data_IF_889246547675
#
_entry.id   IF_889246547675
#
_cell.length_a   1.000
_cell.length_b   1.000
_cell.length_c   1.000
_cell.angle_alpha   90.00
_cell.angle_beta   90.00
_cell.angle_gamma   90.00
#
_symmetry.space_group_name_H-M   'P 1'
#
loop_
_entity.id
_entity.type
_entity.pdbx_description
1 polymer ?
#
# COMPACT_ATOMS: atom_id res chain seq x y z
N UNK A 1 -7.53 4.54 9.24
CA UNK A 1 -8.22 3.23 8.51
C UNK A 1 -7.28 2.25 7.91
N UNK A 2 -7.57 1.23 8.13
CA UNK A 2 -6.89 0.15 7.61
C UNK A 2 -7.61 -0.43 6.39
N UNK A 3 -6.41 -1.19 5.64
CA UNK A 3 -6.73 -2.18 4.11
C UNK A 3 -6.46 -2.97 4.71
N UNK A 4 -7.02 -4.68 4.10
CA UNK A 4 -6.11 -5.81 4.15
C UNK A 4 -5.87 -5.83 3.09
N UNK A 5 -4.52 -6.07 2.68
CA UNK A 5 -3.55 -6.29 1.65
C UNK A 5 -3.26 -7.55 1.33
N UNK A 6 -4.21 -8.51 0.21
CA UNK A 6 -3.21 -9.82 -0.34
C UNK A 6 -1.80 -9.49 -1.49
N UNK A 7 -0.87 -9.21 -1.69
CA UNK A 7 0.46 -9.25 -2.27
C UNK A 7 0.95 -10.62 -2.78
N UNK A 8 1.19 -10.65 -3.84
CA UNK A 8 1.85 -12.18 -4.85
C UNK A 8 3.24 -11.61 -5.32
N UNK A 9 4.55 -12.18 -4.78
CA UNK A 9 5.60 -11.56 -5.72
C UNK A 9 6.11 -12.55 -6.88
N UNK A 10 5.58 -11.87 -8.44
CA UNK A 10 5.52 -12.42 -9.38
C UNK A 10 6.50 -12.81 -9.58
N UNK A 11 8.35 -11.95 -9.78
CA UNK A 11 9.30 -12.21 -9.75
C UNK A 11 9.79 -11.56 -11.37
N UNK A 12 8.49 -11.07 -11.99
CA UNK A 12 8.64 -10.41 -13.43
C UNK A 12 9.48 -9.05 -13.18
N UNK A 13 10.19 -8.39 -12.24
CA UNK A 13 10.89 -6.79 -12.52
C UNK A 13 12.59 -7.50 -12.93
N UNK A 14 12.66 -6.48 -13.18
CA UNK A 14 14.84 -6.63 -13.29
C UNK A 14 15.79 -6.46 -12.41
N UNK A 15 14.93 -6.94 -11.02
CA UNK A 15 15.57 -6.73 -9.95
C UNK A 15 15.85 -8.40 -9.30
N UNK A 16 16.82 -8.29 -8.07
CA UNK A 16 17.37 -9.20 -7.34
C UNK A 16 17.04 -10.73 -7.63
N UNK A 17 15.56 -11.15 -7.86
CA UNK A 17 14.76 -11.58 -7.76
C UNK A 17 14.38 -12.19 -6.26
N UNK A 18 13.76 -11.25 -5.76
CA UNK A 18 13.63 -11.28 -4.67
C UNK A 18 12.65 -10.10 -4.57
N UNK A 19 11.64 -9.64 -3.46
CA UNK A 19 11.19 -8.61 -3.19
C UNK A 19 10.45 -7.66 -1.62
N UNK A 20 10.57 -6.97 -1.66
CA UNK A 20 10.15 -6.60 0.24
C UNK A 20 8.76 -5.78 -0.20
N UNK A 21 7.46 -6.48 0.31
CA UNK A 21 6.16 -5.54 0.07
C UNK A 21 5.90 -4.36 0.68
N UNK A 22 6.52 -3.93 1.93
CA UNK A 22 6.63 -2.19 2.22
C UNK A 22 7.88 -1.55 1.76
N UNK A 23 8.66 -1.95 1.20
CA UNK A 23 9.74 -0.95 0.45
C UNK A 23 8.83 -0.68 -1.06
N UNK A 24 8.83 -2.02 -1.77
CA UNK A 24 8.41 -2.45 -2.70
C UNK A 24 7.05 -1.60 -3.90
N UNK A 25 5.94 -1.37 -2.65
CA UNK A 25 4.82 -0.39 -2.83
C UNK A 25 4.75 0.38 -1.90
N UNK A 26 3.83 1.19 -2.58
CA UNK A 26 3.29 2.72 -1.81
C UNK A 26 1.95 2.22 -2.00
N UNK A 27 0.83 2.26 -0.68
CA UNK A 27 0.28 2.62 -0.82
C UNK A 27 -0.56 3.54 0.08
N UNK A 28 -1.48 4.40 -0.72
CA UNK A 28 -2.03 5.40 -0.12
C UNK A 28 -3.11 5.74 -0.73
N UNK A 29 -3.91 6.52 0.05
CA UNK A 29 -5.68 6.84 -0.12
C UNK A 29 -5.54 8.52 -0.57
N UNK A 30 -6.67 8.29 -1.74
CA UNK A 30 -7.03 9.21 -2.56
C UNK A 30 -8.56 9.37 -1.65
N UNK A 31 -8.47 10.74 -1.11
CA UNK A 31 -9.28 11.06 -0.97
C UNK A 31 -10.37 11.82 -1.61
N UNK A 32 -12.06 11.91 -1.40
CA UNK A 32 -12.67 12.70 -2.17
C UNK A 32 -13.00 14.05 -2.50
N UNK A 33 -11.63 14.30 -1.89
CA UNK A 33 -12.18 16.18 -2.16
C UNK A 33 -10.18 16.01 -2.38
N UNK A 34 -9.94 15.05 -3.38
CA UNK A 34 -8.66 15.03 -4.49
C UNK A 34 -7.04 14.80 -3.83
N UNK A 35 -7.29 14.99 -2.40
CA UNK A 35 -6.11 14.97 -1.37
C UNK A 35 -5.50 13.45 -1.27
N UNK A 36 -4.61 13.21 -1.01
CA UNK A 36 -3.57 11.77 -1.11
C UNK A 36 -3.34 11.71 0.73
N UNK A 37 -3.46 10.91 0.85
CA UNK A 37 -2.84 10.04 2.37
C UNK A 37 -1.94 9.23 2.54
N UNK A 38 -1.23 8.77 3.69
CA UNK A 38 -1.16 7.36 3.51
C UNK A 38 0.43 7.27 3.50
N UNK A 39 0.94 8.38 3.10
CA UNK A 39 2.39 8.44 2.30
C UNK A 39 3.50 8.66 3.58
N UNK A 40 3.31 8.58 4.67
CA UNK A 40 4.75 8.17 5.78
C UNK A 40 4.73 10.00 6.36
N UNK A 41 3.81 11.25 6.03
CA UNK A 41 4.08 12.59 7.00
C UNK A 41 3.74 12.47 8.26
N UNK A 42 4.19 13.30 9.42
CA UNK A 42 4.13 13.58 10.60
C UNK A 42 2.57 13.34 11.28
N UNK A 43 1.74 13.48 10.57
CA UNK A 43 0.11 13.25 10.87
C UNK A 43 0.19 12.05 10.29
N UNK A 44 0.54 10.96 9.74
CA UNK A 44 0.46 10.01 9.41
C UNK A 44 0.48 8.68 10.36
N UNK A 45 -0.18 8.68 11.03
CA UNK A 45 -0.02 7.72 12.37
C UNK A 45 -1.35 6.91 12.95
N UNK A 46 -1.15 5.45 12.05
CA UNK A 46 -2.10 4.78 12.86
C UNK A 46 -1.90 3.89 14.29
N UNK A 47 -1.31 4.48 14.73
CA UNK A 47 -1.01 3.06 16.02
C UNK A 47 -0.48 2.24 15.91
N UNK A 48 -0.42 1.48 16.67
CA UNK A 48 0.73 -0.11 16.01
C UNK A 48 -1.00 -0.89 15.36
N UNK A 49 -0.36 -1.30 14.12
CA UNK A 49 -1.16 -1.52 12.61
C UNK A 49 -1.37 -3.36 13.28
N UNK A 50 -2.16 -3.85 13.30
CA UNK A 50 -2.28 -5.28 13.72
C UNK A 50 -1.78 -6.21 12.04
N UNK A 51 -1.30 -7.51 11.97
CA UNK A 51 -0.45 -7.99 11.07
C UNK A 51 -0.33 -6.85 10.04
N UNK A 52 1.00 -5.97 10.75
CA UNK A 52 1.41 -4.94 9.15
C UNK A 52 1.57 -5.52 8.11
N UNK A 53 1.45 -4.80 7.19
CA UNK A 53 2.06 -5.24 5.89
C UNK A 53 4.13 -5.09 6.00
N UNK A 54 4.18 -3.90 7.10
CA UNK A 54 5.88 -3.79 7.22
C UNK A 54 6.33 -4.75 8.30
N UNK A 55 5.50 -6.09 8.76
CA UNK A 55 5.75 -7.11 9.08
C UNK A 55 6.28 -7.93 8.09
N UNK A 56 5.94 -7.91 6.94
CA UNK A 56 6.00 -9.13 6.17
C UNK A 56 7.69 -8.88 5.56
N UNK A 57 8.08 -10.06 5.74
CA UNK A 57 9.55 -10.46 5.13
C UNK A 57 9.53 -10.34 3.38
N UNK A 58 11.40 -10.61 3.29
CA UNK A 58 11.51 -10.85 1.93
C UNK A 58 10.60 -11.81 1.11
N UNK A 59 10.39 -11.60 0.21
CA UNK A 59 9.41 -12.44 -0.81
C UNK A 59 9.70 -13.04 -1.92
N UNK A 60 10.00 -14.44 -2.24
CA UNK A 60 10.49 -14.56 -3.63
C UNK A 60 9.74 -14.87 -4.26
N UNK A 61 9.92 -15.39 -6.11
CA UNK A 61 8.79 -15.57 -6.80
C UNK A 61 7.76 -16.88 -6.37
N UNK A 62 6.38 -16.39 -6.97
CA UNK A 62 5.38 -17.17 -6.55
C UNK A 62 5.17 -17.04 -4.74
N UNK A 63 5.80 -16.41 -4.19
CA UNK A 63 5.48 -16.14 -2.62
C UNK A 63 3.81 -15.42 -2.32
N UNK A 64 3.65 -15.73 -1.44
CA UNK A 64 2.42 -15.03 -1.08
C UNK A 64 2.20 -14.32 0.36
N UNK A 65 1.96 -13.36 0.90
CA UNK A 65 1.45 -12.89 1.90
C UNK A 65 0.55 -11.74 1.91
N UNK A 66 -0.10 -11.87 3.25
CA UNK A 66 -1.18 -10.81 3.93
C UNK A 66 -0.95 -10.15 5.04
N UNK A 67 -1.44 -8.50 4.38
CA UNK A 67 -1.31 -8.01 5.56
C UNK A 67 -1.93 -6.99 5.91
N UNK A 68 -2.06 -5.60 6.49
CA UNK A 68 -2.82 -4.54 6.79
C UNK A 68 -2.10 -3.58 6.40
N UNK A 69 -2.17 -2.46 5.62
CA UNK A 69 -1.94 -0.94 5.40
C UNK A 69 -3.06 -0.20 6.02
N UNK A 70 -2.11 0.59 6.65
CA UNK A 70 -2.88 1.92 7.17
C UNK A 70 -2.64 3.51 6.83
N UNK A 71 -3.87 4.21 6.51
CA UNK A 71 -3.71 5.40 6.58
C UNK A 71 -4.09 6.79 7.14
N UNK A 72 -3.83 7.21 7.94
CA UNK A 72 -4.48 8.51 8.67
C UNK A 72 -5.18 9.97 7.54
N UNK A 73 -6.38 9.46 7.61
CA UNK A 73 -7.57 9.99 6.55
C UNK A 73 -8.32 10.94 7.64
N UNK A 74 -8.29 11.90 7.12
CA UNK A 74 -10.41 12.90 7.64
C UNK A 74 -11.10 12.10 7.40
N UNK A 75 -12.19 12.02 8.22
CA UNK A 75 -13.55 11.13 7.75
C UNK A 75 -13.99 11.92 6.72
N UNK A 76 -14.08 13.19 5.72
CA UNK A 76 -14.91 13.97 5.38
C UNK A 76 -14.28 13.21 3.88
N UNK A 77 -13.01 13.20 3.63
CA UNK A 77 -12.50 12.61 2.54
C UNK A 77 -12.62 10.72 2.51
N UNK A 78 -13.17 10.33 3.17
CA UNK A 78 -13.19 8.73 3.26
C UNK A 78 -14.05 8.15 2.18
N UNK A 79 -15.28 8.71 2.51
CA UNK A 79 -16.31 8.22 1.76
C UNK A 79 -16.43 8.95 0.12
N UNK A 80 -16.18 7.69 -1.07
CA UNK A 80 -16.48 8.28 -2.58
C UNK A 80 -14.60 8.58 -2.65
N UNK A 81 -14.00 8.81 -2.12
CA UNK A 81 -12.27 7.88 -2.01
C UNK A 81 -11.89 6.53 -2.48
N UNK A 82 -10.61 5.98 -2.69
CA UNK A 82 -10.00 5.07 -2.80
C UNK A 82 -8.72 4.78 -2.67
N UNK A 83 -8.38 3.91 -2.30
CA UNK A 83 -6.42 2.92 -2.21
C UNK A 83 -5.83 2.80 -3.66
N UNK A 84 -5.08 3.57 -3.37
CA UNK A 84 -4.07 3.66 -4.24
C UNK A 84 -2.88 2.75 -4.29
N UNK A 85 -2.66 1.48 -5.30
CA UNK A 85 -1.26 0.59 -4.93
C UNK A 85 -0.74 1.33 -6.22
N UNK A 86 0.75 1.23 -5.64
CA UNK A 86 1.96 1.43 -6.76
C UNK A 86 3.36 0.93 -6.55
N UNK A 87 4.43 0.83 -7.64
CA UNK A 87 5.21 0.15 -7.46
C UNK A 87 5.77 1.93 -6.81
N UNK A 88 6.91 1.60 -5.46
CA UNK A 88 7.41 2.69 -4.85
C UNK A 88 9.04 3.14 -6.12
N UNK A 89 9.90 2.49 -6.79
CA UNK A 89 10.87 2.56 -7.61
C UNK A 89 10.83 2.72 -8.83
N UNK A 90 9.34 2.26 -9.24
CA UNK A 90 9.32 2.30 -11.09
C UNK A 90 9.07 3.34 -11.63
N UNK A 91 9.94 3.38 -12.95
CA UNK A 91 10.19 4.66 -13.27
C UNK A 91 8.87 4.33 -14.74
N UNK A 92 8.06 3.19 -14.39
CA UNK A 92 6.98 2.70 -15.49
C UNK A 92 5.55 3.66 -14.41
N UNK A 93 4.78 4.69 -15.18
CA UNK A 93 3.87 5.13 -14.53
C UNK A 93 2.99 4.20 -13.77
N UNK A 94 2.65 2.64 -13.24
CA UNK A 94 1.85 1.78 -13.16
C UNK A 94 0.91 2.34 -11.85
N UNK A 95 -0.32 2.70 -11.78
CA UNK A 95 -0.92 2.37 -10.69
C UNK A 95 -2.47 1.90 -10.62
N UNK A 96 -2.68 1.26 -9.62
CA UNK A 96 -3.86 0.73 -9.74
C UNK A 96 -4.66 1.57 -8.31
N UNK A 97 -6.17 1.61 -8.46
CA UNK A 97 -7.03 2.09 -7.85
C UNK A 97 -7.88 1.51 -7.04
N UNK A 98 -8.31 1.02 -5.79
CA UNK A 98 -9.43 0.34 -5.11
C UNK A 98 -10.51 0.94 -4.79
N UNK A 99 -11.66 1.23 -5.29
CA UNK A 99 -12.99 2.19 -4.88
C UNK A 99 -13.23 1.52 -3.83
N UNK A 100 -13.89 2.09 -2.41
CA UNK A 100 -14.08 1.54 -1.54
C UNK A 100 -15.82 1.74 -1.70
N UNK A 101 -16.45 0.58 -1.27
CA UNK A 101 -18.05 0.18 -1.95
C UNK A 101 -18.96 0.32 -0.11
#
# INVERSE_FOLDING_TARGET
MLVPIKVTYTGTGSGTGSGTPWVDLSIRFHGSGGNTFGAGGEDDYCGVVPDSLSDVSEMFPNAEASGNACGSVPTDQVQGGSWIVEESLSLDSSRVFFALI
#
